data_IF_794384875404
#
_entry.id   IF_794384875404
#
_cell.length_a   1.000
_cell.length_b   1.000
_cell.length_c   1.000
_cell.angle_alpha   90.00
_cell.angle_beta   90.00
_cell.angle_gamma   90.00
#
_symmetry.space_group_name_H-M   'P 1'
#
loop_
_entity.id
_entity.type
_entity.pdbx_description
1 polymer ?
#
# COMPACT_ATOMS: atom_id res chain seq x y z
N UNK A 1 -30.83 -29.87 8.66
CA UNK A 1 -29.69 -30.35 8.12
C UNK A 1 -29.42 -29.46 7.64
N UNK A 2 -27.67 -29.11 7.97
CA UNK A 2 -26.53 -28.36 7.21
C UNK A 2 -26.83 -26.98 6.74
N UNK A 3 -26.12 -26.29 7.72
CA UNK A 3 -26.23 -25.21 7.28
C UNK A 3 -25.34 -24.79 5.88
N UNK A 4 -25.72 -24.02 5.51
CA UNK A 4 -25.21 -23.67 3.90
C UNK A 4 -23.87 -22.67 4.24
N UNK A 5 -22.90 -23.52 3.92
CA UNK A 5 -21.44 -23.06 3.79
C UNK A 5 -21.52 -21.98 2.51
N UNK A 6 -21.68 -20.84 3.04
CA UNK A 6 -21.65 -20.07 1.91
C UNK A 6 -20.10 -19.62 1.72
N UNK A 7 -19.15 -19.91 -0.09
CA UNK A 7 -18.39 -20.04 -0.20
C UNK A 7 -17.70 -18.71 0.37
N UNK A 8 -16.31 -18.79 1.13
CA UNK A 8 -15.08 -17.56 1.63
C UNK A 8 -15.16 -16.89 0.89
N UNK A 9 -15.64 -15.59 0.84
CA UNK A 9 -15.61 -14.34 -0.24
C UNK A 9 -13.79 -13.88 0.38
N UNK A 10 -12.70 -14.29 -0.55
CA UNK A 10 -11.73 -14.14 -0.09
C UNK A 10 -11.38 -12.22 -0.08
N UNK A 11 -11.71 -11.97 -1.52
CA UNK A 11 -11.96 -10.24 -2.09
C UNK A 11 -12.35 -9.57 -1.30
N UNK A 12 -13.78 -9.58 -1.05
CA UNK A 12 -14.29 -9.06 0.07
C UNK A 12 -13.70 -8.78 1.42
N UNK A 13 -12.93 -10.07 2.19
CA UNK A 13 -12.22 -9.93 3.03
C UNK A 13 -11.53 -9.15 3.32
N UNK A 14 -10.26 -9.43 2.07
CA UNK A 14 -9.45 -8.47 1.72
C UNK A 14 -9.41 -6.67 1.53
N UNK A 15 -10.50 -6.67 0.99
CA UNK A 15 -11.12 -5.11 1.17
C UNK A 15 -11.57 -4.68 2.25
N UNK A 16 -12.27 -5.46 3.25
CA UNK A 16 -12.86 -4.76 4.39
C UNK A 16 -11.44 -4.49 5.43
N UNK A 17 -10.73 -5.77 5.53
CA UNK A 17 -9.21 -5.70 5.82
C UNK A 17 -8.27 -4.38 5.61
N UNK A 18 -8.30 -4.11 4.06
CA UNK A 18 -7.22 -2.97 3.93
C UNK A 18 -8.46 -1.67 4.43
N UNK A 19 -9.24 -1.50 4.25
CA UNK A 19 -10.16 -0.38 4.56
C UNK A 19 -10.29 0.03 5.98
N UNK A 20 -10.06 -1.11 7.05
CA UNK A 20 -9.89 -1.47 8.61
C UNK A 20 -8.33 -0.27 8.68
N UNK A 21 -7.78 -1.02 8.43
CA UNK A 21 -6.14 -0.76 9.09
C UNK A 21 -5.61 -0.47 8.29
N UNK A 22 -5.42 0.03 6.74
CA UNK A 22 -4.83 1.10 6.07
C UNK A 22 -5.42 2.63 6.01
N UNK A 23 -4.56 3.41 5.85
CA UNK A 23 -5.28 4.64 4.71
C UNK A 23 -4.71 4.65 3.61
N UNK A 24 -5.30 4.43 2.49
CA UNK A 24 -4.10 4.52 1.39
C UNK A 24 -4.63 5.68 0.40
N UNK A 25 -3.14 5.98 0.01
CA UNK A 25 -2.94 7.14 -0.69
C UNK A 25 -2.54 7.42 -2.16
N UNK A 26 -3.69 7.55 -3.20
CA UNK A 26 -2.99 7.28 -4.31
C UNK A 26 -2.55 8.78 -5.03
N UNK A 27 -1.18 8.30 -5.40
CA UNK A 27 -0.03 9.69 -5.26
C UNK A 27 0.54 9.44 -7.49
N UNK A 28 -0.30 10.93 -7.68
CA UNK A 28 0.02 11.11 -8.91
C UNK A 28 1.50 11.73 -9.37
N UNK A 29 2.10 11.65 -9.97
CA UNK A 29 3.45 11.92 -10.30
C UNK A 29 3.72 12.05 -11.99
N UNK A 30 4.73 13.12 -12.66
CA UNK A 30 5.08 13.26 -13.50
C UNK A 30 5.89 12.06 -13.97
N UNK A 31 5.26 11.24 -15.96
CA UNK A 31 6.10 10.47 -16.12
C UNK A 31 7.54 10.28 -16.26
N UNK A 32 8.23 9.27 -15.41
CA UNK A 32 9.44 9.32 -15.14
C UNK A 32 9.77 9.33 -13.58
N UNK A 33 8.98 10.05 -12.95
CA UNK A 33 8.93 10.25 -11.54
C UNK A 33 9.21 9.25 -10.67
N UNK A 34 7.76 8.40 -10.88
CA UNK A 34 8.04 7.14 -10.56
C UNK A 34 9.18 6.50 -10.47
N UNK A 35 9.94 5.96 -11.23
CA UNK A 35 11.39 5.03 -11.70
C UNK A 35 12.42 5.76 -10.60
N UNK A 36 12.49 7.28 -10.58
CA UNK A 36 13.20 8.06 -9.53
C UNK A 36 13.43 7.40 -8.64
N UNK A 37 11.84 7.79 -7.85
CA UNK A 37 12.03 7.76 -6.76
C UNK A 37 11.80 5.90 -6.18
N UNK A 38 11.77 5.02 -6.87
CA UNK A 38 12.10 3.66 -6.57
C UNK A 38 13.41 3.74 -6.56
N UNK A 39 14.63 3.92 -7.56
CA UNK A 39 15.44 4.03 -7.63
C UNK A 39 16.53 4.77 -6.13
N UNK A 40 15.50 5.39 -5.90
CA UNK A 40 16.18 6.26 -4.45
C UNK A 40 15.86 5.42 -3.46
N UNK A 41 14.67 4.74 -3.24
CA UNK A 41 14.10 3.83 -2.25
C UNK A 41 14.84 2.36 -1.80
N UNK A 42 15.54 2.53 -3.61
CA UNK A 42 16.21 1.17 -3.08
C UNK A 42 17.29 1.40 -2.88
N UNK A 43 18.28 2.98 -2.92
CA UNK A 43 19.50 2.92 -2.59
C UNK A 43 19.63 3.33 -1.15
N UNK A 44 18.71 3.49 -0.96
CA UNK A 44 18.10 3.61 1.10
C UNK A 44 17.82 2.08 1.95
N UNK A 45 17.69 0.89 0.63
CA UNK A 45 17.21 -0.37 1.12
C UNK A 45 16.20 -0.43 1.56
N UNK A 46 14.97 0.70 1.22
CA UNK A 46 13.65 0.97 1.50
C UNK A 46 12.72 0.20 0.30
N UNK A 47 11.74 0.13 0.98
CA UNK A 47 10.71 -0.10 0.15
C UNK A 47 10.20 1.27 -0.66
N UNK A 48 9.40 2.05 -1.69
CA UNK A 48 8.67 3.02 -2.23
C UNK A 48 8.19 3.47 -0.82
N UNK A 49 6.89 2.56 -0.38
CA UNK A 49 5.90 3.14 0.49
C UNK A 49 6.69 3.36 1.85
N UNK A 50 7.97 2.50 2.40
CA UNK A 50 8.70 2.69 3.20
C UNK A 50 9.44 4.53 3.35
N UNK A 51 9.87 4.12 1.92
CA UNK A 51 10.71 5.57 1.85
C UNK A 51 10.08 7.08 1.56
N UNK A 52 9.07 6.78 1.18
CA UNK A 52 7.65 7.89 1.53
C UNK A 52 7.25 7.89 2.68
N UNK A 53 7.11 7.02 3.35
CA UNK A 53 6.72 7.48 4.96
C UNK A 53 7.80 8.05 6.01
N UNK A 54 9.09 7.50 5.44
CA UNK A 54 10.24 7.99 6.43
C UNK A 54 10.79 9.75 5.51
N UNK A 55 10.64 9.88 4.68
CA UNK A 55 10.48 11.35 4.24
C UNK A 55 9.37 12.31 5.07
N UNK A 56 8.12 11.70 5.39
CA UNK A 56 7.03 12.68 5.61
C UNK A 56 7.76 12.28 7.05
N UNK A 57 7.83 11.34 7.67
CA UNK A 57 8.20 11.56 9.46
C UNK A 57 9.52 12.58 9.48
N UNK A 58 10.20 12.87 8.73
CA UNK A 58 11.25 13.46 8.94
C UNK A 58 10.98 15.18 8.82
N UNK A 59 9.74 15.40 7.96
CA UNK A 59 9.04 16.67 7.43
C UNK A 59 9.10 17.11 8.89
N UNK A 60 8.79 16.63 9.91
CA UNK A 60 8.18 17.55 10.93
C UNK A 60 8.92 18.34 11.55
#
# INVERSE_FOLDING_TARGET
MKGKSGKFNQISYQNEYIKEKYDRINLTVPKGRKEEIKKKAASTGQSVNEYINTLIDKDK
#
